data_IF_657708047911
#
_entry.id   IF_657708047911
#
_cell.length_a   1.000
_cell.length_b   1.000
_cell.length_c   1.000
_cell.angle_alpha   90.00
_cell.angle_beta   90.00
_cell.angle_gamma   90.00
#
_symmetry.space_group_name_H-M   'P 1'
#
loop_
_entity.id
_entity.type
_entity.pdbx_description
1 polymer ?
#
# COMPACT_ATOMS: atom_id res chain seq x y z
N UNK A 1 15.63 19.54 5.45
CA UNK A 1 14.87 18.29 5.34
C UNK A 1 14.12 18.15 4.34
N UNK A 2 14.40 16.34 4.45
CA UNK A 2 14.30 15.61 3.68
C UNK A 2 12.57 15.99 3.21
N UNK A 3 12.14 16.46 1.64
CA UNK A 3 11.08 16.53 1.24
C UNK A 3 10.22 15.11 1.00
N UNK A 4 11.31 14.32 1.24
CA UNK A 4 10.39 12.81 0.75
C UNK A 4 9.69 11.79 1.66
N UNK A 5 9.24 11.28 1.18
CA UNK A 5 8.19 10.69 2.53
C UNK A 5 9.52 9.28 2.47
N UNK A 6 9.67 8.96 3.91
CA UNK A 6 10.85 7.83 4.25
C UNK A 6 9.82 6.80 4.39
N UNK A 7 8.34 6.84 4.82
CA UNK A 7 7.49 5.82 5.22
C UNK A 7 6.33 5.39 4.23
N UNK A 8 5.70 4.75 3.58
CA UNK A 8 4.71 4.65 2.74
C UNK A 8 3.23 3.68 3.88
N UNK A 9 2.51 3.90 3.41
CA UNK A 9 0.90 3.01 4.22
C UNK A 9 0.60 2.53 2.95
N UNK A 10 0.14 1.13 2.66
CA UNK A 10 -0.26 0.65 1.30
C UNK A 10 -1.97 0.13 2.06
N UNK A 11 -2.47 0.90 1.92
CA UNK A 11 -4.07 0.42 2.40
C UNK A 11 -5.09 -0.52 1.27
N UNK A 12 -5.39 -1.72 2.05
CA UNK A 12 -6.44 -2.65 1.49
C UNK A 12 -7.80 -2.40 1.54
N UNK A 13 -8.71 -3.21 1.24
CA UNK A 13 -10.09 -2.60 1.56
C UNK A 13 -10.90 -2.78 2.96
N UNK A 14 -11.45 -1.59 2.73
CA UNK A 14 -11.57 -0.78 3.82
C UNK A 14 -11.00 0.53 4.32
N UNK A 15 -9.77 0.58 3.41
CA UNK A 15 -8.86 1.88 4.26
C UNK A 15 -8.27 2.68 2.80
N UNK A 16 -9.01 3.11 1.61
CA UNK A 16 -9.03 4.03 0.89
C UNK A 16 -8.62 5.40 0.64
N UNK A 17 -8.46 6.19 1.93
CA UNK A 17 -8.33 7.31 2.27
C UNK A 17 -7.35 7.21 3.33
N UNK A 18 -6.30 8.26 4.19
CA UNK A 18 -6.34 8.77 4.66
C UNK A 18 -6.55 9.86 5.47
N UNK A 19 -7.25 9.45 6.35
CA UNK A 19 -7.86 10.68 7.39
C UNK A 19 -6.68 11.25 8.55
N UNK A 20 -6.46 12.64 8.24
CA UNK A 20 -4.83 13.27 8.99
C UNK A 20 -3.76 13.21 8.33
N UNK A 21 -3.76 12.72 7.03
CA UNK A 21 -2.99 13.68 5.96
C UNK A 21 -3.34 15.07 5.79
N UNK A 22 -2.54 15.83 6.11
CA UNK A 22 -2.19 17.28 5.90
C UNK A 22 -1.24 17.75 4.89
N UNK A 23 -1.98 19.14 3.37
CA UNK A 23 -1.11 19.45 2.82
C UNK A 23 -0.40 18.25 2.02
N UNK A 24 -1.71 17.39 1.67
CA UNK A 24 -1.64 16.79 0.44
C UNK A 24 -1.46 16.97 -0.84
N UNK A 25 -0.43 16.01 -1.74
CA UNK A 25 0.01 16.41 -3.07
C UNK A 25 -0.20 14.51 -3.87
N UNK A 26 -1.19 14.73 -4.42
CA UNK A 26 -1.14 13.04 -5.76
C UNK A 26 0.27 13.35 -6.85
N UNK A 27 0.26 12.00 -6.80
CA UNK A 27 1.68 11.92 -7.77
C UNK A 27 1.16 10.65 -8.58
N UNK A 28 0.90 10.96 -10.01
CA UNK A 28 0.39 10.19 -11.21
C UNK A 28 1.61 9.88 -11.56
N UNK A 29 2.10 8.15 -11.30
CA UNK A 29 3.57 7.75 -11.54
C UNK A 29 3.65 6.60 -12.84
N UNK A 30 4.12 6.93 -14.02
CA UNK A 30 3.94 5.54 -14.99
C UNK A 30 5.17 5.02 -14.44
N UNK A 31 5.32 3.75 -14.22
CA UNK A 31 6.66 3.15 -14.00
C UNK A 31 6.98 1.90 -15.09
N UNK A 32 8.21 1.14 -15.00
CA UNK A 32 8.48 0.54 -16.09
C UNK A 32 7.84 -0.66 -15.84
N UNK A 33 6.90 -1.40 -15.25
CA UNK A 33 5.82 -2.01 -15.04
C UNK A 33 4.39 -1.69 -15.31
N UNK A 34 4.38 -0.36 -16.03
CA UNK A 34 2.53 -0.02 -15.90
C UNK A 34 2.46 1.11 -14.66
N UNK A 35 1.08 1.22 -14.73
CA UNK A 35 0.51 2.31 -13.75
C UNK A 35 0.46 1.56 -12.13
N UNK A 36 0.68 2.27 -11.44
CA UNK A 36 0.47 1.32 -9.90
C UNK A 36 -1.08 1.59 -9.93
N UNK A 37 -1.89 1.26 -9.00
CA UNK A 37 -3.47 0.92 -8.31
C UNK A 37 -3.77 2.19 -8.36
N UNK A 38 -3.42 3.37 -8.00
CA UNK A 38 -4.08 4.75 -7.96
C UNK A 38 -2.57 5.52 -7.78
N UNK A 39 -2.71 6.97 -7.83
CA UNK A 39 -2.05 7.96 -7.82
C UNK A 39 -1.50 8.02 -6.26
N UNK A 40 -0.27 8.05 -6.19
CA UNK A 40 0.59 8.03 -4.73
C UNK A 40 -0.01 9.25 -4.00
N UNK A 41 -0.78 9.02 -2.81
CA UNK A 41 -0.91 9.88 -2.12
C UNK A 41 0.71 10.57 -1.36
N UNK A 42 1.08 11.98 -0.82
CA UNK A 42 2.31 12.23 0.10
C UNK A 42 1.09 13.56 0.84
N UNK A 43 1.35 13.44 2.32
CA UNK A 43 0.88 14.13 3.18
C UNK A 43 1.89 14.43 4.12
N UNK A 44 1.54 14.90 5.24
CA UNK A 44 1.91 15.25 6.51
C UNK A 44 1.81 14.41 7.26
N UNK A 45 1.61 13.49 8.32
CA UNK A 45 0.84 13.14 9.48
C UNK A 45 1.97 13.42 10.75
N UNK A 46 1.46 14.05 11.82
CA UNK A 46 2.37 14.20 13.14
C UNK A 46 3.86 14.79 12.63
N UNK A 47 3.54 15.43 11.94
CA UNK A 47 5.29 16.27 11.65
C UNK A 47 6.04 15.58 10.33
N UNK A 48 5.44 14.21 9.75
CA UNK A 48 6.18 13.46 9.22
C UNK A 48 5.50 13.12 8.08
N UNK A 49 6.59 13.41 6.70
CA UNK A 49 6.04 13.27 5.09
C UNK A 49 5.91 11.54 5.01
N UNK A 50 4.28 11.44 5.00
CA UNK A 50 3.93 9.80 4.53
C UNK A 50 3.70 9.91 3.02
N UNK A 51 3.71 8.88 2.39
CA UNK A 51 3.17 7.98 1.03
C UNK A 51 2.19 7.33 1.49
N UNK A 52 0.76 7.39 0.99
CA UNK A 52 0.18 6.51 1.28
C UNK A 52 -0.56 6.00 -0.77
N UNK A 53 -1.00 4.58 -0.79
CA UNK A 53 -1.24 4.22 -1.74
C UNK A 53 -2.02 3.26 -1.19
N UNK A 54 -3.56 3.50 -2.18
CA UNK A 54 -4.66 2.55 -1.94
C UNK A 54 -4.54 1.37 -2.96
N UNK A 55 -4.55 -0.03 -2.60
CA UNK A 55 -4.20 -0.94 -3.29
C UNK A 55 -5.49 -1.49 -4.35
N UNK A 56 -6.16 -1.40 -3.95
CA UNK A 56 -7.31 -1.42 -4.88
C UNK A 56 -8.29 -0.66 -5.61
N UNK A 57 -7.32 0.50 -5.59
CA UNK A 57 -7.81 1.71 -6.60
C UNK A 57 -8.74 2.16 -5.74
N UNK A 58 -8.99 3.65 -5.43
CA UNK A 58 -9.51 4.45 -4.54
C UNK A 58 -11.06 3.91 -4.52
N UNK A 59 -12.06 3.46 -5.26
CA UNK A 59 -13.16 2.76 -5.90
C UNK A 59 -13.35 1.47 -5.74
N UNK A 60 -12.30 0.50 -5.26
CA UNK A 60 -11.96 -0.82 -4.93
C UNK A 60 -12.77 -1.54 -6.09
N UNK A 61 -12.08 -0.87 -7.34
CA UNK A 61 -12.68 -1.91 -8.38
C UNK A 61 -11.16 -2.98 -8.65
N UNK A 62 -9.89 -2.61 -8.58
CA UNK A 62 -9.10 -3.85 -8.76
C UNK A 62 -9.23 -5.05 -7.89
N UNK A 63 -9.04 -6.21 -8.29
CA UNK A 63 -9.18 -7.11 -7.86
C UNK A 63 -7.99 -7.88 -7.45
N UNK A 64 -7.71 -8.29 -6.06
CA UNK A 64 -6.55 -9.08 -5.79
C UNK A 64 -5.29 -9.52 -6.54
N UNK A 65 -5.95 -10.44 -7.72
CA UNK A 65 -5.29 -10.85 -8.81
C UNK A 65 -4.75 -9.70 -10.30
N UNK A 66 -5.18 -9.35 -10.07
CA UNK A 66 -5.35 -7.97 -11.02
C UNK A 66 -4.58 -6.51 -10.31
N UNK A 67 -4.02 -6.64 -9.13
CA UNK A 67 -3.18 -5.67 -8.78
C UNK A 67 -1.97 -5.40 -9.34
N UNK A 68 -1.36 -4.59 -9.80
CA UNK A 68 -0.40 -4.29 -10.41
C UNK A 68 1.03 -3.81 -9.09
N UNK A 69 1.38 -5.39 -8.54
CA UNK A 69 2.35 -5.37 -7.51
C UNK A 69 4.22 -4.80 -7.92
N UNK A 70 4.34 -4.53 -8.67
CA UNK A 70 5.23 -4.07 -9.11
C UNK A 70 5.84 -2.70 -9.38
N UNK A 71 4.42 -2.12 -10.40
CA UNK A 71 4.51 -1.02 -10.53
C UNK A 71 4.11 0.08 -8.68
N UNK A 72 2.87 -0.66 -7.91
CA UNK A 72 3.21 -0.04 -6.65
C UNK A 72 3.95 0.03 -5.86
N UNK A 73 4.69 -0.62 -5.59
CA UNK A 73 6.08 -1.24 -4.93
C UNK A 73 7.40 -0.03 -5.80
N UNK A 74 7.39 -0.30 -7.09
CA UNK A 74 8.23 0.65 -7.76
C UNK A 74 8.12 2.32 -7.69
N UNK A 75 6.87 2.43 -7.86
CA UNK A 75 6.41 4.06 -7.69
C UNK A 75 6.92 4.61 -6.23
N UNK A 76 6.37 3.59 -4.88
CA UNK A 76 6.82 4.51 -3.70
C UNK A 76 8.73 4.38 -3.89
N UNK A 77 9.14 3.16 -4.14
CA UNK A 77 10.30 3.61 -4.20
C UNK A 77 10.71 4.37 -5.02
N UNK A 78 10.51 5.27 -6.62
CA UNK A 78 10.86 6.24 -6.75
C UNK A 78 10.81 7.64 -5.96
N UNK A 79 9.90 7.41 -5.25
CA UNK A 79 9.67 8.70 -4.53
C UNK A 79 10.12 8.37 -2.91
N UNK A 80 11.38 7.83 -3.03
CA UNK A 80 12.36 7.79 -2.17
C UNK A 80 11.69 7.12 -0.46
N UNK A 81 10.80 6.36 -0.96
CA UNK A 81 9.98 5.23 0.11
C UNK A 81 11.29 4.11 1.07
N UNK A 82 11.59 4.13 2.14
CA UNK A 82 12.53 3.49 2.51
C UNK A 82 11.44 2.30 3.55
N UNK A 83 10.17 2.13 3.88
CA UNK A 83 9.74 1.66 4.65
C UNK A 83 7.85 1.63 4.17
N UNK A 84 7.47 0.87 4.35
CA UNK A 84 6.13 0.45 4.18
C UNK A 84 5.48 -0.51 4.79
N UNK A 85 3.74 0.15 5.57
CA UNK A 85 2.64 -1.05 6.39
C UNK A 85 2.21 -1.27 5.22
N UNK A 86 1.66 -2.28 5.28
CA UNK A 86 1.06 -2.62 4.79
C UNK A 86 -0.33 -3.37 5.53
N UNK A 87 -1.61 -2.54 5.10
CA UNK A 87 -2.85 -2.55 5.91
C UNK A 87 -3.90 -3.95 5.00
N UNK A 88 -4.13 -5.41 5.94
CA UNK A 88 -4.73 -6.01 4.93
C UNK A 88 -6.39 -6.25 5.81
N UNK A 89 -7.20 -6.43 5.72
CA UNK A 89 -8.56 -7.51 6.00
C UNK A 89 -7.97 -9.03 5.62
N UNK A 90 -8.15 -9.24 6.78
CA UNK A 90 -7.98 -11.17 6.92
C UNK A 90 -9.28 -11.60 7.43
N UNK A 91 -9.51 -12.99 7.40
CA UNK A 91 -10.18 -13.97 8.22
C UNK A 91 -9.29 -14.87 8.98
N UNK A 92 -9.89 -14.91 10.46
CA UNK A 92 -8.75 -15.79 11.36
C UNK A 92 -9.04 -17.04 10.92
N UNK A 93 -7.91 -18.11 11.35
CA UNK A 93 -7.95 -19.53 10.71
C UNK A 93 -7.79 -20.23 12.84
N UNK A 94 -8.25 -19.48 13.42
CA UNK A 94 -7.50 -19.80 15.06
C UNK A 94 -8.58 -18.94 15.95
N UNK A 95 -8.92 -19.47 16.80
CA UNK A 95 -9.93 -19.25 17.68
C UNK A 95 -9.61 -18.38 18.43
N UNK A 96 -8.47 -17.73 19.06
CA UNK A 96 -7.91 -16.91 19.76
C UNK A 96 -7.86 -15.57 19.08
N UNK A 97 -7.82 -15.37 17.89
CA UNK A 97 -8.49 -13.92 17.04
C UNK A 97 -9.25 -14.15 16.74
N UNK A 98 -10.42 -13.09 17.58
CA UNK A 98 -11.69 -12.50 16.94
C UNK A 98 -11.67 -11.21 15.94
N UNK A 99 -12.91 -11.07 15.57
CA UNK A 99 -13.05 -9.94 14.36
C UNK A 99 -12.97 -8.85 15.10
N UNK A 100 -11.97 -7.77 14.65
CA UNK A 100 -11.73 -6.22 15.36
C UNK A 100 -10.83 -6.36 15.25
N UNK A 101 -9.67 -7.76 16.22
CA UNK A 101 -8.45 -7.88 16.18
C UNK A 101 -7.56 -7.69 15.44
N UNK A 102 -6.16 -6.91 15.97
CA UNK A 102 -5.06 -6.45 15.15
C UNK A 102 -3.87 -7.43 15.32
N UNK A 103 -3.51 -8.73 14.06
CA UNK A 103 -2.37 -8.95 14.12
C UNK A 103 -1.01 -8.75 13.30
N UNK A 104 0.05 -8.65 13.89
CA UNK A 104 1.35 -7.89 13.12
C UNK A 104 2.05 -9.56 12.84
N UNK A 105 2.01 -10.10 11.37
CA UNK A 105 2.42 -11.46 11.18
C UNK A 105 3.96 -11.56 11.06
N UNK A 106 5.18 -12.53 11.46
CA UNK A 106 6.00 -12.10 11.01
C UNK A 106 6.11 -13.46 10.04
N UNK A 107 5.40 -14.35 9.35
CA UNK A 107 5.13 -15.41 8.62
C UNK A 107 4.41 -15.31 7.75
N UNK A 108 4.70 -15.66 5.98
CA UNK A 108 3.37 -16.04 5.09
C UNK A 108 3.67 -17.09 4.47
N UNK A 109 2.36 -18.06 4.00
CA UNK A 109 2.49 -19.09 2.94
C UNK A 109 1.82 -18.49 1.79
N UNK A 110 2.42 -18.60 0.87
CA UNK A 110 1.95 -18.35 -0.66
C UNK A 110 1.08 -19.12 -1.35
N UNK A 111 -0.19 -19.08 -1.73
CA UNK A 111 -1.14 -19.92 -2.37
C UNK A 111 -1.25 -18.98 -3.66
N UNK A 112 -0.29 -17.94 -3.55
CA UNK A 112 -1.26 -17.26 -5.14
C UNK A 112 -0.67 -17.75 -6.29
N UNK A 113 -1.36 -17.48 -7.32
CA UNK A 113 -0.78 -17.85 -8.83
C UNK A 113 -1.40 -17.28 -9.51
N UNK A 114 -0.21 -16.77 -10.56
CA UNK A 114 -0.58 -16.08 -11.89
C UNK A 114 -0.39 -15.05 -11.42
N UNK A 115 0.80 -13.82 -10.75
CA UNK A 115 0.87 -12.70 -10.19
C UNK A 115 2.23 -12.26 -10.72
N UNK A 116 3.06 -11.68 -11.18
CA UNK A 116 4.63 -11.22 -11.58
C UNK A 116 4.63 -11.35 -10.43
N UNK A 117 6.34 -11.59 -9.21
CA UNK A 117 6.35 -11.30 -8.52
C UNK A 117 8.20 -11.21 -8.29
N UNK A 118 8.46 -10.65 -8.60
CA UNK A 118 9.96 -10.71 -9.49
C UNK A 118 10.09 -9.04 -9.73
N UNK A 119 11.00 -8.52 -9.83
CA UNK A 119 11.25 -6.98 -11.05
C UNK A 119 12.39 -7.77 -11.96
N UNK A 120 13.39 -8.40 -11.66
CA UNK A 120 14.07 -9.18 -12.33
C UNK A 120 13.20 -10.60 -13.47
#
# INVERSE_FOLDING_TARGET
MNSNPTLAIIGGSGFYEMAGLEGTQEFDITTPFGKPSAPVVVGTLEGKRVAFLARHDFGHFISPTEINYRANIYALKSLGVERIISISACGSLREDYAPGDIVIPDQLFDFTKNRERSFF
#
